data_IF_312716901113
#
_entry.id   IF_312716901113
#
_cell.length_a   1.000
_cell.length_b   1.000
_cell.length_c   1.000
_cell.angle_alpha   90.00
_cell.angle_beta   90.00
_cell.angle_gamma   90.00
#
_symmetry.space_group_name_H-M   'P 1'
#
loop_
_entity.id
_entity.type
_entity.pdbx_description
1 polymer ?
#
# COMPACT_ATOMS: atom_id res chain seq x y z
N UNK A 1 13.44 -34.35 23.76
CA UNK A 1 13.89 -32.94 22.91
C UNK A 1 12.30 -32.09 23.02
N UNK A 2 11.80 -31.39 23.60
CA UNK A 2 10.79 -30.18 23.21
C UNK A 2 11.24 -29.16 22.74
N UNK A 3 10.81 -29.16 21.24
CA UNK A 3 10.94 -28.11 19.75
C UNK A 3 10.35 -26.71 20.64
N UNK A 4 10.46 -25.29 21.32
CA UNK A 4 10.16 -24.79 21.54
C UNK A 4 9.78 -23.82 20.52
N UNK A 5 8.42 -24.33 19.71
CA UNK A 5 7.87 -22.95 18.94
C UNK A 5 7.51 -22.02 19.58
N UNK A 6 8.39 -20.80 19.81
CA UNK A 6 8.03 -19.80 20.32
C UNK A 6 7.30 -19.07 19.71
N UNK A 7 6.05 -18.94 19.76
CA UNK A 7 4.36 -18.10 19.47
C UNK A 7 4.96 -16.54 19.58
N UNK A 8 5.81 -15.93 18.94
CA UNK A 8 6.14 -14.34 19.10
C UNK A 8 4.38 -13.95 18.62
N UNK A 9 4.09 -13.67 19.88
CA UNK A 9 2.55 -12.83 20.16
C UNK A 9 3.11 -11.39 19.13
N UNK A 10 2.95 -10.75 18.96
CA UNK A 10 3.09 -9.18 18.31
C UNK A 10 2.75 -8.62 19.58
N UNK A 11 3.77 -8.08 20.04
CA UNK A 11 3.42 -6.68 20.89
C UNK A 11 4.15 -5.50 20.03
N UNK A 12 2.65 -4.64 20.27
CA UNK A 12 2.51 -3.44 19.18
C UNK A 12 2.94 -2.34 19.23
N UNK A 13 4.15 -2.06 18.63
CA UNK A 13 5.00 -1.09 18.66
C UNK A 13 3.72 0.21 17.88
N UNK A 14 3.15 1.24 18.19
CA UNK A 14 2.07 1.88 18.11
C UNK A 14 1.92 2.61 16.71
N UNK A 15 1.62 2.19 16.00
CA UNK A 15 1.01 2.77 14.75
C UNK A 15 -0.29 2.89 14.88
N UNK A 16 -0.92 4.45 14.35
CA UNK A 16 -2.24 4.95 14.36
C UNK A 16 -3.12 3.68 13.22
N UNK A 17 -4.04 3.19 14.29
CA UNK A 17 -4.91 2.26 13.85
C UNK A 17 -5.71 2.59 11.92
N UNK A 18 -5.39 2.12 11.17
CA UNK A 18 -5.89 2.13 9.98
C UNK A 18 -7.46 1.68 10.07
N UNK A 19 -8.10 3.18 9.99
CA UNK A 19 -9.61 2.70 9.71
C UNK A 19 -9.82 2.45 8.55
N UNK A 20 -9.78 0.67 7.24
CA UNK A 20 -10.31 0.41 6.87
C UNK A 20 -10.88 -0.65 7.09
N UNK A 21 -12.31 -0.83 7.16
CA UNK A 21 -13.37 -1.88 7.50
C UNK A 21 -13.64 -2.58 6.17
N UNK A 22 -13.02 -2.36 5.29
CA UNK A 22 -13.11 -3.46 4.00
C UNK A 22 -12.16 -3.95 3.13
N UNK A 23 -12.28 -5.10 3.06
CA UNK A 23 -11.24 -6.49 2.52
C UNK A 23 -10.98 -5.78 1.09
N UNK A 24 -11.66 -4.79 0.56
CA UNK A 24 -11.45 -4.37 -0.53
C UNK A 24 -12.18 -3.36 -1.08
N UNK A 25 -12.47 -2.75 -2.19
CA UNK A 25 -13.00 -1.80 -3.05
C UNK A 25 -14.04 -2.38 -3.87
N UNK A 26 -15.13 -1.55 -3.90
CA UNK A 26 -16.09 -2.42 -5.05
C UNK A 26 -15.30 -2.60 -6.52
N UNK A 27 -16.15 -3.41 -7.55
CA UNK A 27 -14.96 -3.99 -8.34
C UNK A 27 -16.11 -4.91 -8.94
N UNK A 28 -16.90 -4.16 -10.04
CA UNK A 28 -17.79 -4.92 -10.74
C UNK A 28 -17.76 -5.08 -12.53
N UNK A 29 -16.63 -4.45 -13.18
CA UNK A 29 -16.29 -4.84 -14.44
C UNK A 29 -14.89 -5.88 -14.53
N UNK A 30 -14.77 -6.85 -15.69
CA UNK A 30 -13.84 -7.40 -15.89
C UNK A 30 -12.82 -7.44 -16.31
N UNK A 31 -12.91 -6.00 -17.11
CA UNK A 31 -11.86 -5.26 -17.51
C UNK A 31 -10.39 -5.39 -16.85
N UNK A 32 -9.20 -5.92 -17.19
CA UNK A 32 -8.13 -6.09 -16.97
C UNK A 32 -7.43 -4.87 -16.82
N UNK A 33 -7.45 -3.93 -15.87
CA UNK A 33 -6.84 -2.94 -15.67
C UNK A 33 -5.92 -2.72 -14.65
N UNK A 34 -4.71 -2.52 -15.02
CA UNK A 34 -3.74 -2.08 -14.13
C UNK A 34 -4.02 -0.96 -12.94
N UNK A 35 -3.74 -1.87 -11.67
CA UNK A 35 -4.36 -0.52 -10.49
C UNK A 35 -2.77 -0.15 -10.11
N UNK A 36 -2.67 0.88 -9.40
CA UNK A 36 -1.60 1.52 -8.64
C UNK A 36 -1.89 1.50 -7.17
N UNK A 37 -0.73 1.38 -6.39
CA UNK A 37 -0.58 2.04 -5.48
C UNK A 37 0.23 3.06 -4.82
N UNK A 38 -0.12 4.03 -3.99
CA UNK A 38 1.08 4.85 -3.43
C UNK A 38 1.66 4.55 -2.16
N UNK A 39 3.15 3.94 -2.65
CA UNK A 39 3.83 3.91 -1.65
C UNK A 39 4.75 4.63 -1.15
N UNK A 40 5.17 5.41 0.15
CA UNK A 40 6.23 6.67 0.59
C UNK A 40 6.91 5.59 1.86
N UNK A 41 8.11 5.83 1.59
CA UNK A 41 8.92 5.35 2.61
C UNK A 41 9.29 6.46 3.76
N UNK A 42 8.60 5.92 5.23
CA UNK A 42 8.84 6.35 5.80
C UNK A 42 10.24 6.39 6.67
N UNK A 43 11.06 7.55 7.53
CA UNK A 43 11.48 7.68 8.08
C UNK A 43 12.15 6.33 9.08
N UNK A 44 13.77 5.85 8.60
CA UNK A 44 14.34 4.70 9.31
C UNK A 44 13.80 4.94 11.10
N UNK A 45 12.51 4.36 11.51
CA UNK A 45 13.42 3.97 12.73
C UNK A 45 14.25 3.55 13.00
N UNK A 46 14.91 4.10 14.09
CA UNK A 46 16.23 4.14 14.80
C UNK A 46 16.34 3.26 15.77
N UNK A 47 16.76 1.50 15.07
CA UNK A 47 16.69 0.48 15.92
C UNK A 47 17.84 0.59 16.91
N UNK A 48 17.64 0.53 17.97
CA UNK A 48 18.62 -0.04 19.12
C UNK A 48 18.42 -1.13 18.95
N UNK A 49 20.29 -2.05 18.56
CA UNK A 49 20.20 -3.30 18.50
C UNK A 49 21.15 -3.70 19.46
N UNK A 50 20.34 -4.15 20.54
CA UNK A 50 21.72 -4.67 22.13
C UNK A 50 22.37 -6.43 21.81
N UNK A 51 23.47 -5.45 21.51
CA UNK A 51 24.54 -6.87 21.08
C UNK A 51 25.56 -6.70 22.07
N UNK A 52 25.21 -8.20 23.18
CA UNK A 52 26.23 -8.28 24.50
C UNK A 52 27.58 -6.94 24.55
N UNK A 53 26.39 -5.80 25.45
CA UNK A 53 27.47 -4.90 25.63
C UNK A 53 28.15 -3.68 25.17
N UNK A 54 26.95 -3.31 23.36
CA UNK A 54 27.57 -2.54 22.53
C UNK A 54 25.33 -1.53 22.62
N UNK A 55 25.52 -0.84 22.73
CA UNK A 55 24.20 0.01 22.37
C UNK A 55 24.42 0.91 20.88
N UNK A 56 24.42 -0.21 19.19
CA UNK A 56 24.86 0.53 18.14
C UNK A 56 23.35 0.62 17.77
N UNK A 57 23.84 2.68 17.58
CA UNK A 57 22.36 3.10 16.44
C UNK A 57 22.37 2.60 14.68
N UNK A 58 21.41 1.91 15.05
CA UNK A 58 22.01 1.27 13.26
C UNK A 58 20.70 1.69 12.52
N UNK A 59 21.11 3.19 11.81
CA UNK A 59 19.89 3.57 10.64
C UNK A 59 19.67 2.73 9.66
N UNK A 60 18.20 2.30 9.63
CA UNK A 60 17.62 1.58 8.40
C UNK A 60 18.04 1.74 7.28
N UNK A 61 18.65 1.38 6.40
CA UNK A 61 19.16 1.75 5.13
C UNK A 61 18.12 2.62 4.26
N UNK A 62 18.82 3.53 3.78
CA UNK A 62 17.76 4.35 2.87
C UNK A 62 17.27 2.93 1.43
N UNK A 63 15.89 3.02 1.55
CA UNK A 63 15.29 2.38 0.81
C UNK A 63 15.79 2.69 -0.68
N UNK A 64 15.55 1.80 -1.64
CA UNK A 64 16.04 2.38 -3.46
C UNK A 64 14.84 1.58 -4.44
N UNK A 65 14.38 1.77 -5.14
CA UNK A 65 13.72 1.46 -6.44
C UNK A 65 13.53 0.14 -6.27
N UNK A 66 14.64 -0.47 -7.00
CA UNK A 66 14.84 -2.16 -6.63
C UNK A 66 14.42 -2.46 -5.63
N UNK A 67 14.76 -2.18 -4.40
CA UNK A 67 14.39 -2.73 -2.90
C UNK A 67 12.76 -2.89 -2.78
N UNK A 68 11.81 -1.68 -3.35
CA UNK A 68 10.89 -1.22 -3.25
C UNK A 68 10.46 -2.17 -4.57
N UNK A 69 10.71 -2.92 -5.59
CA UNK A 69 9.96 -3.54 -6.49
C UNK A 69 10.21 -5.24 -6.12
N UNK A 70 11.46 -5.20 -5.58
CA UNK A 70 11.70 -6.73 -4.74
C UNK A 70 10.50 -7.02 -3.23
N UNK A 71 10.11 -6.12 -2.63
CA UNK A 71 9.55 -6.38 -1.54
C UNK A 71 8.10 -6.31 -2.20
N UNK A 72 7.63 -5.55 -3.16
CA UNK A 72 6.35 -5.69 -3.76
C UNK A 72 6.20 -7.05 -4.93
N UNK A 73 7.17 -7.78 -5.10
CA UNK A 73 7.19 -8.92 -5.72
C UNK A 73 7.01 -8.59 -7.30
N UNK A 74 6.92 -7.68 -7.76
CA UNK A 74 7.26 -6.96 -9.51
C UNK A 74 8.86 -6.76 -9.84
N UNK A 75 8.57 -6.78 -11.17
CA UNK A 75 10.01 -6.37 -11.85
C UNK A 75 9.94 -4.85 -11.56
N UNK A 76 11.54 -4.65 -11.02
CA UNK A 76 12.12 -2.96 -11.60
C UNK A 76 11.74 -2.47 -12.54
N UNK A 77 11.47 -3.06 -14.15
CA UNK A 77 11.20 -2.31 -15.37
C UNK A 77 9.58 -1.74 -14.79
N UNK A 78 8.79 -2.99 -14.60
CA UNK A 78 7.12 -2.37 -14.20
C UNK A 78 6.81 -1.30 -13.22
N UNK A 79 7.87 -1.35 -11.94
CA UNK A 79 7.68 -0.01 -11.24
C UNK A 79 8.51 0.89 -11.66
N UNK A 80 9.41 1.27 -12.05
CA UNK A 80 10.20 2.15 -12.93
C UNK A 80 9.15 2.69 -14.10
N UNK A 81 8.49 2.14 -14.90
CA UNK A 81 7.35 2.35 -15.77
C UNK A 81 6.33 3.15 -15.37
N UNK A 82 5.88 2.65 -13.78
CA UNK A 82 4.94 3.06 -13.71
C UNK A 82 5.08 4.62 -12.67
N UNK A 83 6.64 5.54 -13.17
CA UNK A 83 7.08 6.21 -12.49
C UNK A 83 8.13 7.03 -13.25
N UNK A 84 8.01 6.49 -14.29
CA UNK A 84 8.85 7.44 -15.49
C UNK A 84 8.82 9.13 -15.64
N UNK A 85 8.10 9.63 -15.22
CA UNK A 85 7.89 11.62 -15.09
C UNK A 85 8.37 12.04 -13.91
N UNK A 86 9.13 10.83 -12.68
CA UNK A 86 9.38 11.45 -11.33
C UNK A 86 11.09 10.75 -11.27
N UNK A 87 11.52 10.10 -12.59
CA UNK A 87 12.84 9.78 -12.45
C UNK A 87 13.47 10.24 -14.02
N UNK A 88 14.89 10.34 -14.50
CA UNK A 88 15.59 10.49 -15.65
C UNK A 88 15.31 8.69 -16.22
N UNK A 89 15.45 8.35 -17.42
CA UNK A 89 15.30 7.51 -18.26
C UNK A 89 16.38 6.73 -17.89
N UNK A 90 17.23 7.04 -17.31
CA UNK A 90 18.50 6.15 -16.85
C UNK A 90 18.68 5.56 -15.61
N UNK A 91 17.70 5.88 -14.45
CA UNK A 91 17.51 6.01 -13.50
C UNK A 91 18.00 4.25 -13.15
N UNK A 92 18.63 4.36 -12.11
CA UNK A 92 19.37 2.80 -12.02
C UNK A 92 18.58 2.27 -10.77
N UNK A 93 18.05 0.83 -10.52
CA UNK A 93 17.78 -0.14 -9.08
C UNK A 93 18.51 0.30 -8.12
N UNK A 94 19.37 0.36 -8.00
CA UNK A 94 20.20 0.86 -6.70
C UNK A 94 19.86 2.39 -5.99
N UNK A 95 19.05 3.71 -7.30
CA UNK A 95 18.86 4.69 -7.16
C UNK A 95 18.13 4.84 -5.43
N UNK A 96 18.24 5.95 -4.76
CA UNK A 96 17.88 5.78 -3.45
C UNK A 96 16.44 6.55 -3.27
N UNK A 97 15.52 6.40 -3.15
CA UNK A 97 14.35 7.12 -3.18
C UNK A 97 14.78 7.52 -1.66
N UNK A 98 14.27 9.26 -1.69
CA UNK A 98 13.95 9.93 -0.14
C UNK A 98 12.77 10.04 0.05
N UNK A 99 12.85 10.14 1.75
CA UNK A 99 11.66 9.79 2.62
C UNK A 99 10.62 10.55 2.04
N UNK A 100 9.27 10.52 1.95
CA UNK A 100 8.01 11.51 1.71
C UNK A 100 7.71 10.99 0.62
N UNK A 101 8.91 10.62 -0.53
CA UNK A 101 8.93 10.94 -1.90
C UNK A 101 8.24 9.64 -2.31
N UNK A 102 6.71 9.70 -2.62
CA UNK A 102 5.49 8.66 -3.21
C UNK A 102 5.90 7.64 -4.21
N UNK A 103 6.39 6.19 -4.11
CA UNK A 103 5.69 5.80 -5.66
C UNK A 103 5.56 4.79 -5.44
N UNK A 104 4.47 5.44 -6.79
CA UNK A 104 3.37 4.29 -7.46
C UNK A 104 3.51 2.73 -7.84
N UNK A 105 3.46 2.21 -6.99
CA UNK A 105 3.37 0.83 -6.87
C UNK A 105 2.68 -0.18 -8.49
N UNK A 106 2.62 -0.25 -9.10
CA UNK A 106 1.55 -1.12 -10.36
C UNK A 106 1.35 -2.73 -10.27
N UNK A 107 0.19 -3.16 -9.44
CA UNK A 107 -0.17 -4.67 -9.69
C UNK A 107 -1.42 -5.15 -10.44
N UNK A 108 -1.66 -6.21 -10.38
CA UNK A 108 -2.74 -6.86 -11.32
C UNK A 108 -3.90 -7.01 -10.43
N UNK A 109 -5.24 -6.32 -10.42
CA UNK A 109 -6.55 -6.35 -9.79
C UNK A 109 -6.99 -8.15 -9.78
N UNK A 110 -7.45 -8.79 -8.76
CA UNK A 110 -8.68 -9.51 -9.03
C UNK A 110 -9.63 -9.46 -7.92
N UNK A 111 -10.70 -9.71 -8.94
CA UNK A 111 -11.98 -8.83 -8.48
C UNK A 111 -13.02 -10.13 -8.83
N UNK A 112 -13.49 -10.43 -6.86
CA UNK A 112 -14.37 -11.66 -6.69
C UNK A 112 -15.68 -11.06 -5.92
N UNK A 113 -16.69 -11.50 -6.53
CA UNK A 113 -17.52 -11.55 -5.74
C UNK A 113 -18.31 -9.67 -5.45
N UNK A 114 -17.37 -9.08 -7.05
CA UNK A 114 -17.75 -7.50 -7.02
C UNK A 114 -16.82 -7.16 -5.75
N UNK A 115 -15.42 -7.65 -5.44
CA UNK A 115 -14.63 -6.45 -4.60
C UNK A 115 -13.42 -6.84 -5.37
N UNK A 116 -12.45 -5.69 -5.40
CA UNK A 116 -10.76 -5.51 -5.37
C UNK A 116 -10.18 -5.62 -4.98
N UNK A 117 -9.25 -6.56 -4.67
CA UNK A 117 -7.99 -6.93 -4.57
C UNK A 117 -6.88 -7.13 -4.91
N UNK A 118 -5.34 -6.88 -4.59
CA UNK A 118 -4.63 -7.20 -5.56
C UNK A 118 -4.36 -8.62 -5.54
N UNK A 119 -4.14 -9.39 -6.86
CA UNK A 119 -4.05 -10.52 -7.11
C UNK A 119 -2.55 -11.40 -6.76
N UNK A 120 -2.83 -12.25 -5.74
CA UNK A 120 -1.51 -12.89 -5.36
C UNK A 120 -0.25 -11.79 -4.93
N UNK A 121 -0.32 -10.68 -5.29
CA UNK A 121 0.82 -9.90 -4.64
C UNK A 121 0.24 -8.57 -4.04
N UNK A 122 1.63 -7.84 -3.36
CA UNK A 122 2.84 -8.54 -2.75
C UNK A 122 2.52 -9.71 -2.06
N UNK A 123 3.69 -10.22 -2.08
CA UNK A 123 4.05 -11.53 -1.04
C UNK A 123 4.78 -11.11 0.08
N UNK A 124 4.35 -10.46 1.25
CA UNK A 124 5.22 -9.82 2.10
C UNK A 124 5.09 -9.98 3.53
N UNK A 125 5.30 -9.59 4.64
CA UNK A 125 5.45 -9.00 5.98
C UNK A 125 5.19 -7.65 6.43
N UNK A 126 5.33 -6.93 5.41
CA UNK A 126 5.77 -5.42 6.26
C UNK A 126 4.90 -4.25 5.70
N UNK A 127 3.86 -4.43 5.17
CA UNK A 127 2.88 -3.35 4.18
C UNK A 127 1.53 -3.26 4.95
N UNK A 128 1.83 -2.22 5.78
CA UNK A 128 1.16 -1.89 6.99
C UNK A 128 0.02 -1.14 6.12
N UNK A 129 -0.75 -2.09 4.86
CA UNK A 129 -1.81 -0.84 4.21
C UNK A 129 -3.34 -1.67 4.62
N UNK A 130 -3.48 -2.78 4.95
CA UNK A 130 -4.75 -3.77 5.57
C UNK A 130 -4.61 -4.03 7.03
N UNK A 131 -5.57 -4.69 7.12
CA UNK A 131 -5.94 -5.06 8.66
C UNK A 131 -5.41 -6.79 8.65
N UNK A 132 -4.96 -7.37 9.51
CA UNK A 132 -4.35 -8.60 9.94
C UNK A 132 -5.66 -9.39 9.70
N UNK A 133 -6.86 -9.38 10.00
CA UNK A 133 -7.89 -10.06 9.94
C UNK A 133 -8.08 -10.00 8.38
N UNK A 134 -7.75 -9.02 7.18
CA UNK A 134 -7.84 -8.94 5.65
C UNK A 134 -6.68 -10.23 5.29
N UNK A 135 -5.41 -10.06 5.41
CA UNK A 135 -4.34 -11.06 5.58
C UNK A 135 -4.91 -12.35 5.63
N UNK A 136 -5.33 -12.68 7.04
CA UNK A 136 -5.70 -13.96 7.86
C UNK A 136 -6.97 -14.66 5.92
N UNK A 137 -7.90 -13.66 6.04
CA UNK A 137 -8.95 -14.20 5.02
C UNK A 137 -8.61 -14.90 3.41
N UNK A 138 -7.36 -14.47 3.38
CA UNK A 138 -6.97 -14.35 1.77
C UNK A 138 -5.70 -15.46 1.80
N UNK A 139 -5.28 -16.03 3.03
CA UNK A 139 -4.38 -16.84 3.26
C UNK A 139 -4.30 -17.94 3.87
N UNK A 140 -5.32 -18.83 4.12
CA UNK A 140 -5.94 -20.03 4.80
C UNK A 140 -5.62 -19.89 6.34
N UNK A 141 -5.62 -18.69 6.79
CA UNK A 141 -5.39 -18.40 8.15
C UNK A 141 -6.27 -18.83 9.12
N UNK A 142 -6.42 -19.43 9.84
CA UNK A 142 -8.15 -19.45 10.89
C UNK A 142 -7.63 -18.78 11.81
N UNK A 143 -6.58 -18.15 12.59
CA UNK A 143 -6.82 -17.68 13.19
C UNK A 143 -5.64 -16.17 13.29
N UNK A 144 -6.09 -14.97 12.87
CA UNK A 144 -5.55 -13.96 12.53
C UNK A 144 -4.45 -13.56 13.09
N UNK A 145 -4.70 -13.54 14.41
CA UNK A 145 -3.37 -13.15 15.98
C UNK A 145 -1.86 -14.72 15.97
N UNK A 146 -2.26 -15.33 14.57
CA UNK A 146 -1.11 -16.03 14.82
C UNK A 146 -0.49 -16.12 13.16
N UNK A 147 0.63 -15.56 13.09
CA UNK A 147 1.42 -15.35 12.45
C UNK A 147 2.92 -15.55 12.47
N UNK A 148 3.59 -16.85 11.74
CA UNK A 148 4.91 -17.14 12.58
C UNK A 148 5.63 -16.57 11.74
N UNK A 149 7.23 -16.38 12.25
CA UNK A 149 8.63 -16.00 11.36
C UNK A 149 8.91 -16.66 9.80
N UNK A 150 9.47 -16.02 9.23
CA UNK A 150 9.48 -16.05 7.75
C UNK A 150 8.21 -16.57 6.90
N UNK A 151 7.05 -16.36 7.40
CA UNK A 151 5.63 -15.90 7.07
C UNK A 151 5.19 -15.50 5.96
N UNK A 152 5.76 -16.09 4.54
CA UNK A 152 4.95 -15.08 3.58
C UNK A 152 3.79 -15.07 3.29
N UNK A 153 3.03 -13.70 3.04
CA UNK A 153 1.73 -13.81 3.14
C UNK A 153 1.31 -12.83 2.29
N UNK A 154 0.55 -13.36 1.08
CA UNK A 154 -0.46 -12.29 0.25
C UNK A 154 -0.84 -11.08 1.00
N UNK A 155 -0.42 -10.11 0.69
CA UNK A 155 -1.23 -8.97 1.21
C UNK A 155 -2.40 -8.47 0.03
N UNK A 156 -3.31 -8.68 0.75
CA UNK A 156 -4.85 -8.21 -0.51
C UNK A 156 -5.39 -6.77 -0.34
N UNK A 157 -4.54 -5.81 -1.32
CA UNK A 157 -4.42 -4.55 -1.42
C UNK A 157 -5.47 -3.88 -1.87
N UNK A 158 -6.77 -3.13 -1.23
CA UNK A 158 -7.49 -2.95 -2.01
C UNK A 158 -7.92 -2.17 -3.12
N UNK A 159 -8.40 -2.78 -4.00
CA UNK A 159 -8.50 -2.02 -5.58
C UNK A 159 -10.05 -1.93 -6.06
N UNK A 160 -9.86 -0.48 -6.91
CA UNK A 160 -11.54 -0.43 -7.44
C UNK A 160 -11.14 -0.68 -8.87
N UNK A 161 -11.74 -0.94 -10.00
CA UNK A 161 -12.14 -0.92 -11.45
C UNK A 161 -13.39 -0.14 -12.07
N UNK A 162 -13.99 0.19 -11.46
CA UNK A 162 -15.48 0.82 -11.59
C UNK A 162 -15.03 1.94 -11.99
N UNK A 163 -16.03 2.94 -13.29
CA UNK A 163 -15.91 3.33 -14.14
C UNK A 163 -16.03 4.55 -13.28
N UNK A 164 -15.58 6.30 -13.30
CA UNK A 164 -15.61 7.04 -12.52
C UNK A 164 -16.26 7.97 -13.36
N UNK A 165 -17.60 8.90 -12.95
CA UNK A 165 -17.95 9.89 -13.20
C UNK A 165 -19.04 9.91 -14.79
N UNK A 166 -19.84 8.75 -14.88
CA UNK A 166 -20.61 8.45 -16.08
C UNK A 166 -19.61 8.17 -17.39
N UNK A 167 -18.67 6.80 -16.88
CA UNK A 167 -18.27 6.15 -17.81
C UNK A 167 -17.02 6.34 -18.26
N UNK A 168 -16.46 7.56 -17.55
CA UNK A 168 -14.61 7.33 -17.83
C UNK A 168 -13.80 6.48 -17.13
N UNK A 169 -13.08 5.76 -18.46
CA UNK A 169 -12.39 4.70 -17.74
C UNK A 169 -10.82 5.81 -17.30
N UNK A 170 -10.61 5.08 -15.80
CA UNK A 170 -9.50 6.39 -15.39
C UNK A 170 -8.41 4.56 -14.62
N UNK A 171 -7.54 5.24 -14.24
CA UNK A 171 -6.57 4.42 -13.28
C UNK A 171 -6.80 4.25 -11.95
N UNK A 172 -7.17 3.66 -11.25
CA UNK A 172 -7.44 3.77 -9.64
C UNK A 172 -6.12 3.86 -9.12
N UNK A 173 -5.70 4.25 -7.88
CA UNK A 173 -4.79 4.63 -7.45
C UNK A 173 -4.98 4.48 -5.72
N UNK A 174 -4.34 3.25 -5.08
CA UNK A 174 -4.53 3.42 -3.95
C UNK A 174 -3.36 4.94 -3.36
N UNK A 175 -3.86 5.43 -2.14
CA UNK A 175 -3.33 6.57 -1.64
C UNK A 175 -3.71 6.26 -0.30
N UNK A 176 -2.67 6.38 0.74
CA UNK A 176 -2.92 6.84 2.12
C UNK A 176 -2.71 8.37 2.54
N UNK A 177 -3.44 8.69 3.36
CA UNK A 177 -3.42 10.33 3.57
C UNK A 177 -2.79 10.66 4.15
N UNK A 178 -1.92 11.70 4.17
CA UNK A 178 -1.22 11.97 4.91
C UNK A 178 -1.82 12.73 6.34
N UNK A 179 -1.16 13.08 7.21
CA UNK A 179 -1.68 14.27 8.53
C UNK A 179 -1.86 15.34 7.76
N UNK A 180 -1.55 15.63 7.59
CA UNK A 180 -1.36 17.63 6.88
C UNK A 180 -2.41 17.75 5.27
N UNK A 181 -3.18 16.60 5.41
CA UNK A 181 -3.74 16.38 3.63
C UNK A 181 -5.06 17.30 3.94
N UNK A 182 -5.96 17.49 2.66
CA UNK A 182 -7.25 17.88 2.78
C UNK A 182 -7.74 17.31 1.09
N UNK A 183 -9.10 16.97 1.28
CA UNK A 183 -9.81 16.36 -0.26
C UNK A 183 -9.18 17.59 -1.05
N UNK A 184 -9.48 18.65 -1.00
CA UNK A 184 -8.75 19.64 -1.94
C UNK A 184 -7.48 19.33 -2.75
N UNK A 185 -6.00 19.44 -1.53
CA UNK A 185 -5.24 18.87 -2.16
C UNK A 185 -4.88 17.48 -2.38
N UNK A 186 -5.35 16.88 -2.41
CA UNK A 186 -5.26 15.39 -3.15
C UNK A 186 -6.08 15.59 -4.06
N UNK A 187 -6.65 16.19 -4.46
CA UNK A 187 -7.95 15.98 -5.61
C UNK A 187 -6.79 17.04 -6.71
N UNK A 188 -6.59 17.75 -6.58
CA UNK A 188 -5.23 18.79 -7.12
C UNK A 188 -3.65 17.88 -7.58
N UNK A 189 -3.42 17.07 -6.61
CA UNK A 189 -2.38 16.23 -6.32
C UNK A 189 -2.90 15.62 -7.61
N UNK A 190 -3.36 14.91 -8.12
CA UNK A 190 -3.92 13.45 -9.02
C UNK A 190 -4.92 14.05 -10.07
N UNK A 191 -4.92 15.34 -10.31
CA UNK A 191 -5.50 15.25 -11.07
C UNK A 191 -6.66 15.50 -11.30
N UNK A 192 -7.93 15.12 -10.40
CA UNK A 192 -9.15 15.42 -10.50
C UNK A 192 -10.12 16.16 -8.98
N UNK A 193 -11.02 15.79 -9.49
CA UNK A 193 -12.22 17.70 -8.06
C UNK A 193 -12.66 16.75 -7.01
N UNK A 194 -12.62 17.87 -5.93
CA UNK A 194 -12.99 17.06 -4.69
C UNK A 194 -14.22 16.84 -4.76
N UNK A 195 -15.08 17.15 -5.41
CA UNK A 195 -16.37 16.53 -5.51
C UNK A 195 -16.15 14.90 -5.68
N UNK A 196 -15.73 14.81 -7.05
CA UNK A 196 -15.34 13.00 -7.43
C UNK A 196 -14.50 12.55 -6.81
N UNK A 197 -13.85 12.61 -5.92
CA UNK A 197 -12.63 11.88 -4.90
C UNK A 197 -14.04 12.02 -3.83
N UNK A 198 -14.96 12.61 -2.92
CA UNK A 198 -15.74 12.71 -2.18
C UNK A 198 -16.66 11.16 -2.29
N UNK A 199 -17.33 11.56 -3.53
CA UNK A 199 -18.67 10.52 -4.46
C UNK A 199 -17.44 9.04 -4.51
N UNK A 200 -15.93 9.18 -4.99
CA UNK A 200 -15.42 7.89 -5.08
C UNK A 200 -15.22 7.38 -3.49
N UNK A 201 -14.90 8.09 -2.85
CA UNK A 201 -14.55 7.35 -1.40
C UNK A 201 -15.50 7.22 -0.45
N UNK A 202 -17.30 7.45 -0.96
CA UNK A 202 -18.34 7.68 0.09
C UNK A 202 -18.37 8.84 0.83
N UNK A 203 -17.33 9.99 0.61
CA UNK A 203 -17.45 10.72 1.40
C UNK A 203 -18.45 11.92 1.46
N UNK A 204 -19.44 11.90 2.57
CA UNK A 204 -20.51 12.96 2.65
C UNK A 204 -20.06 14.52 2.39
N UNK A 205 -18.68 15.23 3.48
CA UNK A 205 -18.49 16.04 3.49
C UNK A 205 -16.48 16.21 3.49
N UNK A 206 -16.04 17.07 3.61
CA UNK A 206 -14.05 16.92 3.34
C UNK A 206 -13.52 16.34 5.16
N UNK A 207 -14.32 16.37 5.95
CA UNK A 207 -14.43 16.16 7.35
C UNK A 207 -14.01 14.81 7.67
N UNK A 208 -14.20 13.96 7.23
CA UNK A 208 -15.02 12.81 6.81
C UNK A 208 -13.23 12.06 6.57
N UNK A 209 -12.38 12.68 6.17
CA UNK A 209 -10.98 12.36 5.51
C UNK A 209 -9.94 12.22 6.97
N UNK A 210 -9.37 11.03 6.87
CA UNK A 210 -9.03 10.75 8.25
C UNK A 210 -7.75 10.51 7.89
N UNK A 211 -6.11 11.57 8.29
CA UNK A 211 -4.98 10.75 8.36
C UNK A 211 -4.45 9.49 8.48
N UNK A 212 -3.82 8.62 7.65
CA UNK A 212 -3.50 7.55 7.16
C UNK A 212 -4.76 6.83 6.67
N UNK A 213 -6.39 6.99 6.80
CA UNK A 213 -7.12 6.27 5.66
C UNK A 213 -6.41 5.87 4.50
N UNK A 214 -6.69 4.88 3.90
CA UNK A 214 -6.49 4.37 2.01
C UNK A 214 -7.82 5.09 1.76
N UNK A 215 -7.46 5.59 0.74
CA UNK A 215 -8.77 6.68 -0.09
C UNK A 215 -8.20 5.59 -1.65
N UNK A 216 -9.27 5.52 -2.63
CA UNK A 216 -8.88 5.53 -4.11
C UNK A 216 -8.65 7.06 -4.73
N UNK A 217 -7.49 7.12 -5.70
CA UNK A 217 -7.90 8.41 -6.08
C UNK A 217 -7.80 7.76 -7.80
N UNK A 218 -8.64 8.57 -8.43
CA UNK A 218 -8.56 8.42 -9.60
C UNK A 218 -7.41 9.40 -10.78
N UNK A 219 -6.76 8.43 -11.73
CA UNK A 219 -5.64 8.96 -12.41
C UNK A 219 -6.22 9.22 -13.85
N UNK A 220 -6.77 10.32 -14.11
CA UNK A 220 -6.94 10.80 -15.34
C UNK A 220 -5.48 10.60 -16.54
N UNK A 221 -5.71 9.67 -17.23
CA UNK A 221 -4.56 9.84 -18.46
C UNK A 221 -4.49 11.63 -18.99
N UNK A 222 -3.04 12.16 -19.01
CA UNK A 222 -3.42 13.35 -19.58
C UNK A 222 -3.43 13.56 -21.00
#
# INVERSE_FOLDING_TARGET
MRSFSTVLVICFLSSLPISSTALGLNCTTTATSSVLIDYTPTEPTNRIINLAHTNILTSRTNTTLGKIANLSGISYISLFSANSFSFPLSTSPIETVEVNHTIKIPFQRNCGSGIGISNQVPVTRTLNLVTHQDIASVNDIANATLIYPDQKLWIPLPCNCDRVEGDHIVVHCGHVVSKVSSVVRIAKKYGTTPGTLSELNGMANSTELQPGQLIDVPLRGS
#
